data_IF_185129181143
#
_entry.id   IF_185129181143
#
_cell.length_a   1.000
_cell.length_b   1.000
_cell.length_c   1.000
_cell.angle_alpha   90.00
_cell.angle_beta   90.00
_cell.angle_gamma   90.00
#
_symmetry.space_group_name_H-M   'P 1'
#
loop_
_entity.id
_entity.type
_entity.pdbx_description
1 polymer ?
#
# COMPACT_ATOMS: atom_id res chain seq x y z
N UNK A 1 2.93 -10.42 5.53
CA UNK A 1 1.96 -9.85 6.01
C UNK A 1 1.29 -8.31 5.64
N UNK A 2 0.40 -8.18 5.46
CA UNK A 2 0.19 -6.86 3.88
C UNK A 2 -1.14 -6.54 5.05
N UNK A 3 -1.32 -5.21 5.24
CA UNK A 3 -2.66 -4.74 5.78
C UNK A 3 -3.07 -3.58 4.42
N UNK A 4 -4.78 -3.73 3.80
CA UNK A 4 -5.41 -3.43 2.90
C UNK A 4 -6.36 -2.85 3.01
N UNK A 5 -6.63 -1.95 2.92
CA UNK A 5 -7.99 -1.14 2.84
C UNK A 5 -8.60 -1.01 1.44
N UNK A 6 -9.79 -1.74 1.64
CA UNK A 6 -10.95 -1.34 -0.03
C UNK A 6 -11.90 -1.16 0.26
N UNK A 7 -12.61 -0.48 -0.24
CA UNK A 7 -13.79 0.19 -0.54
C UNK A 7 -14.74 -1.17 -1.18
N UNK A 8 -15.67 -0.86 -0.25
CA UNK A 8 -17.22 -2.12 -0.23
C UNK A 8 -18.32 -1.31 -0.35
N UNK A 9 -19.00 -1.17 -1.51
CA UNK A 9 -20.71 -1.44 -1.51
C UNK A 9 -21.38 -2.10 -1.23
N UNK A 10 -22.53 -1.39 -0.82
CA UNK A 10 -23.74 -2.32 -0.84
C UNK A 10 -23.71 -2.53 0.65
N UNK A 11 -22.94 -2.06 2.06
CA UNK A 11 -23.13 -2.40 3.13
C UNK A 11 -24.17 -1.42 3.68
N UNK A 12 -25.51 -2.00 3.94
CA UNK A 12 -26.72 -1.17 3.68
C UNK A 12 -27.08 -1.11 5.69
N UNK A 13 -26.51 -2.17 6.54
CA UNK A 13 -26.51 -2.07 8.10
C UNK A 13 -25.03 -2.73 8.60
N UNK A 14 -25.23 -2.89 10.10
CA UNK A 14 -24.56 -3.49 11.13
C UNK A 14 -24.74 -4.79 10.93
N UNK A 15 -25.83 -5.24 10.08
CA UNK A 15 -26.04 -6.98 10.02
C UNK A 15 -24.44 -7.10 8.97
N UNK A 16 -25.03 -6.44 7.91
CA UNK A 16 -24.58 -6.79 6.52
C UNK A 16 -23.12 -6.79 7.09
N UNK A 17 -22.08 -5.98 7.84
CA UNK A 17 -20.88 -5.79 8.05
C UNK A 17 -20.59 -7.01 9.08
N UNK A 18 -21.32 -7.76 9.86
CA UNK A 18 -20.41 -8.66 10.97
C UNK A 18 -20.83 -9.69 9.57
N UNK A 19 -21.89 -10.07 8.84
CA UNK A 19 -21.76 -11.04 7.67
C UNK A 19 -20.27 -11.03 6.65
N UNK A 20 -20.02 -10.29 6.70
CA UNK A 20 -18.42 -9.90 5.49
C UNK A 20 -17.97 -10.05 6.54
N UNK A 21 -17.45 -9.42 7.85
CA UNK A 21 -16.20 -10.11 8.24
C UNK A 21 -16.45 -11.17 8.85
N UNK A 22 -17.24 -12.07 8.96
CA UNK A 22 -17.13 -13.61 9.56
C UNK A 22 -16.96 -14.46 8.55
N UNK A 23 -16.89 -14.18 6.81
CA UNK A 23 -16.90 -14.18 5.75
C UNK A 23 -15.27 -14.48 5.81
N UNK A 24 -14.91 -12.84 5.18
CA UNK A 24 -13.42 -12.80 5.34
C UNK A 24 -12.47 -13.52 6.23
N UNK A 25 -12.83 -13.62 7.67
CA UNK A 25 -12.38 -14.11 8.51
C UNK A 25 -11.99 -15.49 8.50
N UNK A 26 -13.05 -16.70 7.51
CA UNK A 26 -12.41 -17.86 7.00
C UNK A 26 -12.06 -18.13 5.98
N UNK A 27 -11.66 -16.70 5.20
CA UNK A 27 -10.74 -16.96 3.92
C UNK A 27 -9.70 -17.23 4.72
N UNK A 28 -8.74 -18.35 3.94
CA UNK A 28 -7.16 -18.80 4.69
C UNK A 28 -6.07 -17.35 4.16
N UNK A 29 -5.49 -17.66 5.20
CA UNK A 29 -4.34 -16.22 4.91
C UNK A 29 -4.96 -15.12 5.87
N UNK A 30 -6.06 -14.94 6.13
CA UNK A 30 -6.66 -13.58 6.63
C UNK A 30 -6.59 -13.51 8.05
N UNK A 31 -5.60 -12.80 9.07
CA UNK A 31 -5.81 -12.74 10.15
C UNK A 31 -6.71 -11.97 10.93
N UNK A 32 -7.18 -10.90 9.95
CA UNK A 32 -8.24 -9.60 10.77
C UNK A 32 -8.95 -9.11 9.66
N UNK A 33 -10.02 -9.21 9.77
CA UNK A 33 -11.27 -8.22 8.71
C UNK A 33 -11.84 -7.31 9.95
N UNK A 34 -11.85 -6.06 9.38
CA UNK A 34 -13.35 -4.99 9.91
C UNK A 34 -13.19 -4.27 8.61
N UNK A 35 -14.74 -4.38 8.81
CA UNK A 35 -15.67 -3.56 8.04
C UNK A 35 -16.15 -1.86 8.08
N UNK A 36 -16.00 -0.64 8.08
CA UNK A 36 -16.65 0.23 8.19
C UNK A 36 -17.47 0.11 7.34
N UNK A 37 -18.96 0.06 7.76
CA UNK A 37 -20.49 0.52 6.88
C UNK A 37 -20.79 1.50 6.56
N UNK A 38 -20.12 2.91 7.68
CA UNK A 38 -20.60 4.12 7.72
C UNK A 38 -19.40 4.48 6.78
N UNK A 39 -18.12 4.01 6.56
CA UNK A 39 -17.30 4.84 5.09
C UNK A 39 -17.36 3.65 4.01
N UNK A 40 -18.18 2.64 3.60
CA UNK A 40 -18.06 2.00 2.68
C UNK A 40 -17.14 1.25 2.65
N UNK A 41 -16.07 1.07 3.41
CA UNK A 41 -14.89 0.48 3.37
C UNK A 41 -14.79 -0.32 4.29
N UNK A 42 -13.58 -1.60 3.91
CA UNK A 42 -13.53 -2.45 4.78
C UNK A 42 -11.71 -2.78 4.83
N UNK A 43 -10.80 -2.75 6.39
CA UNK A 43 -9.48 -3.32 6.69
C UNK A 43 -9.57 -4.62 6.48
N UNK A 44 -8.04 -4.93 6.22
CA UNK A 44 -7.83 -6.38 5.74
C UNK A 44 -6.71 -6.81 6.38
N UNK A 45 -6.25 -7.46 7.25
CA UNK A 45 -4.91 -8.02 7.54
C UNK A 45 -4.36 -9.56 6.45
N UNK A 46 -3.90 -9.78 6.22
CA UNK A 46 -3.92 -11.07 4.99
C UNK A 46 -2.29 -11.41 5.36
N UNK A 47 -1.89 -12.54 5.17
CA UNK A 47 -0.82 -13.41 4.78
C UNK A 47 -0.63 -13.47 3.22
N UNK A 48 0.19 -12.62 2.15
CA UNK A 48 0.13 -12.27 1.07
C UNK A 48 0.63 -13.29 0.25
N UNK A 49 1.77 -14.02 1.17
CA UNK A 49 1.99 -15.69 0.27
C UNK A 49 0.94 -16.99 0.60
N UNK A 50 -0.37 -16.47 1.20
CA UNK A 50 -1.63 -17.32 0.94
C UNK A 50 -2.58 -17.01 0.64
N UNK A 51 -2.75 -15.19 0.51
CA UNK A 51 -4.41 -15.04 -0.17
C UNK A 51 -3.78 -13.67 -0.65
N UNK A 52 -4.21 -13.26 -1.93
CA UNK A 52 -3.99 -12.48 -2.41
C UNK A 52 -5.64 -11.32 -2.74
N UNK A 53 -5.22 -10.11 -2.50
CA UNK A 53 -6.00 -9.15 -2.35
C UNK A 53 -7.27 -9.17 -3.72
N UNK A 54 -6.99 -9.96 -5.00
CA UNK A 54 -7.22 -10.17 -5.98
C UNK A 54 -8.50 -11.26 -5.19
N UNK A 55 -7.80 -12.16 -4.37
CA UNK A 55 -8.99 -13.25 -3.85
C UNK A 55 -9.86 -12.72 -2.90
N UNK A 56 -9.33 -11.79 -2.13
CA UNK A 56 -10.47 -11.32 -0.81
C UNK A 56 -11.19 -10.45 -1.96
N UNK A 57 -11.09 -9.96 -3.03
CA UNK A 57 -12.53 -8.59 -3.66
C UNK A 57 -12.99 -9.92 -4.24
N UNK A 58 -12.81 -10.92 -4.84
CA UNK A 58 -13.59 -11.95 -5.30
C UNK A 58 -14.33 -12.68 -4.50
N UNK A 59 -14.14 -13.24 -3.38
CA UNK A 59 -14.79 -13.51 -2.06
C UNK A 59 -15.70 -12.40 -1.78
N UNK A 60 -15.76 -11.25 -1.84
CA UNK A 60 -16.79 -9.85 -1.72
C UNK A 60 -17.71 -10.07 -2.53
N UNK A 61 -17.15 -10.24 -3.74
CA UNK A 61 -18.07 -10.25 -5.24
C UNK A 61 -18.91 -11.30 -4.96
N UNK A 62 -18.44 -12.70 -4.58
CA UNK A 62 -19.63 -13.61 -4.48
C UNK A 62 -20.43 -13.60 -3.25
N UNK A 63 -19.94 -12.59 -2.42
CA UNK A 63 -20.98 -12.30 -1.46
C UNK A 63 -22.20 -11.14 -2.02
N UNK A 64 -21.86 -10.81 -3.07
CA UNK A 64 -23.11 -9.86 -3.28
C UNK A 64 -22.92 -8.25 -3.37
N UNK A 65 -21.59 -8.43 -2.86
CA UNK A 65 -20.91 -7.04 -2.52
C UNK A 65 -20.23 -6.31 -3.39
N UNK A 66 -20.39 -5.17 -4.25
CA UNK A 66 -19.42 -4.43 -5.35
C UNK A 66 -18.55 -4.01 -4.44
N UNK A 67 -17.05 -4.45 -5.23
CA UNK A 67 -15.89 -3.65 -4.49
C UNK A 67 -15.16 -3.07 -5.43
N UNK A 68 -14.88 -2.51 -4.92
CA UNK A 68 -13.90 -1.13 -5.92
C UNK A 68 -12.55 -1.44 -5.21
N UNK A 69 -11.38 -0.58 -5.64
CA UNK A 69 -9.85 -1.09 -5.90
C UNK A 69 -9.44 -0.92 -4.29
N UNK A 70 -8.43 -1.06 -4.47
CA UNK A 70 -7.68 -0.69 -2.89
C UNK A 70 -7.56 0.68 -2.57
N UNK A 71 -7.89 1.43 -1.59
CA UNK A 71 -8.08 2.39 -0.69
C UNK A 71 -6.72 2.88 -0.72
N UNK A 72 -5.92 3.61 -1.51
CA UNK A 72 -4.58 4.14 -1.44
C UNK A 72 -5.22 5.58 -1.35
N UNK A 73 -4.72 6.57 -0.49
CA UNK A 73 -4.14 8.00 -0.91
C UNK A 73 -3.91 8.42 -1.43
N UNK A 74 -4.74 9.61 -2.45
CA UNK A 74 -4.71 9.56 -3.88
C UNK A 74 -3.16 11.07 -3.83
N UNK A 75 -2.72 11.25 -2.26
CA UNK A 75 -2.08 11.96 -2.64
C UNK A 75 -1.21 12.16 -1.73
N UNK A 76 -0.63 10.76 -1.65
CA UNK A 76 0.77 10.70 -0.94
C UNK A 76 2.02 11.32 -1.76
N UNK A 77 2.16 12.53 -0.76
CA UNK A 77 3.94 13.36 -0.97
C UNK A 77 4.71 11.66 -0.48
N UNK A 78 5.54 11.30 -1.40
CA UNK A 78 6.22 10.12 -1.10
C UNK A 78 7.29 10.64 -0.19
N UNK A 79 7.24 9.98 1.00
CA UNK A 79 8.21 10.22 2.00
C UNK A 79 9.69 9.65 1.34
N UNK A 80 10.32 10.96 1.08
CA UNK A 80 11.18 10.79 0.01
C UNK A 80 12.37 9.61 1.39
N UNK A 81 12.72 8.76 0.18
CA UNK A 81 12.86 7.19 0.90
C UNK A 81 14.55 7.55 0.81
N UNK A 82 15.37 8.43 2.03
CA UNK A 82 16.23 8.47 1.99
C UNK A 82 17.09 7.28 1.65
N UNK A 83 17.36 6.58 0.45
CA UNK A 83 17.99 5.63 -0.23
C UNK A 83 18.85 6.24 -1.25
N UNK A 84 20.03 6.92 -0.81
CA UNK A 84 20.72 6.99 -1.56
C UNK A 84 21.79 8.78 -1.85
N UNK A 85 21.87 9.23 -0.95
CA UNK A 85 22.92 10.31 -0.96
C UNK A 85 24.10 10.01 -0.84
N UNK A 86 24.69 8.47 -1.44
CA UNK A 86 26.08 8.25 -1.86
C UNK A 86 25.97 8.30 -3.19
N UNK A 87 25.38 8.74 -4.26
CA UNK A 87 26.04 8.68 -5.34
C UNK A 87 26.09 10.31 -5.77
N UNK A 88 26.03 10.94 -5.13
CA UNK A 88 26.45 12.92 -5.59
C UNK A 88 27.56 13.03 -5.27
N UNK A 89 28.55 12.46 -4.26
CA UNK A 89 29.58 12.49 -3.76
C UNK A 89 30.70 11.68 -4.46
N UNK A 90 30.54 11.19 -5.61
CA UNK A 90 31.21 10.54 -6.48
C UNK A 90 31.39 11.07 -8.12
N UNK A 91 30.51 12.12 -8.31
CA UNK A 91 30.75 13.28 -9.34
C UNK A 91 31.74 14.23 -9.04
N UNK A 92 31.63 14.63 -7.85
CA UNK A 92 32.76 15.80 -7.25
C UNK A 92 33.75 15.64 -6.97
N UNK A 93 34.40 14.18 -7.45
CA UNK A 93 35.85 14.40 -6.96
C UNK A 93 36.40 14.29 -8.64
N UNK A 94 36.18 14.53 -9.34
CA UNK A 94 36.41 14.86 -11.07
C UNK A 94 36.77 16.22 -11.17
N UNK A 95 35.84 16.99 -10.08
CA UNK A 95 35.98 18.67 -10.33
C UNK A 95 37.22 19.42 -9.51
N UNK A 96 37.21 18.80 -8.62
CA UNK A 96 38.28 19.15 -7.86
C UNK A 96 39.62 19.38 -7.80
N UNK A 97 40.49 18.13 -8.35
CA UNK A 97 41.87 17.69 -9.17
C UNK A 97 41.55 18.92 -10.10
N UNK A 98 41.13 19.21 -10.98
CA UNK A 98 41.06 19.67 -12.46
C UNK A 98 41.27 21.38 -12.15
N UNK A 99 41.16 22.00 -11.01
CA UNK A 99 41.69 23.42 -10.74
C UNK A 99 42.46 23.32 -9.73
N UNK A 100 43.62 22.76 -9.40
CA UNK A 100 44.76 22.74 -8.93
C UNK A 100 46.49 22.64 -9.34
N UNK A 101 46.39 23.00 -11.02
CA UNK A 101 47.05 22.61 -11.81
C UNK A 101 46.90 23.83 -13.16
N UNK A 102 46.43 25.23 -13.16
CA UNK A 102 46.66 26.59 -13.33
C UNK A 102 47.11 27.30 -12.42
N UNK A 103 48.08 27.05 -11.46
CA UNK A 103 49.20 28.39 -11.23
C UNK A 103 50.34 28.09 -11.87
N UNK A 104 50.31 29.44 -12.60
CA UNK A 104 51.58 30.09 -13.24
C UNK A 104 51.85 30.30 -15.03
N UNK A 105 51.75 30.91 -15.11
CA UNK A 105 52.93 32.13 -15.98
C UNK A 105 52.63 33.12 -16.29
N UNK A 106 53.27 34.34 -15.70
CA UNK A 106 53.70 35.54 -16.64
C UNK A 106 52.48 36.72 -16.97
#
# INVERSE_FOLDING_TARGET
>A
MKTSIIEVGGLLSVLSTRAVEKRLARLPGVVRAEVNWVAGSTTVKYDEAVTSLRDIKSKLEKCGHHCRDELVPRHICMPTSRSNRRAWLASLRSICVALSHEGGRN
#
